data_IF_023941289728
#
_entry.id   IF_023941289728
#
_cell.length_a   1.000
_cell.length_b   1.000
_cell.length_c   1.000
_cell.angle_alpha   90.00
_cell.angle_beta   90.00
_cell.angle_gamma   90.00
#
_symmetry.space_group_name_H-M   'P 1'
#
loop_
_entity.id
_entity.type
_entity.pdbx_description
1 polymer ?
#
# COMPACT_ATOMS: atom_id res chain seq x y z
N UNK A 1 -11.25 4.42 -11.29
CA UNK A 1 -9.79 3.75 -11.03
C UNK A 1 -9.78 2.44 -11.23
N UNK A 2 -9.19 1.73 -11.39
CA UNK A 2 -9.39 0.32 -11.37
C UNK A 2 -7.74 -0.57 -11.39
N UNK A 3 -8.28 -2.05 -10.61
CA UNK A 3 -6.89 -2.63 -9.98
C UNK A 3 -6.81 -3.72 -11.14
N UNK A 4 -5.35 -3.74 -10.80
CA UNK A 4 -4.82 -5.50 -12.04
C UNK A 4 -3.85 -6.12 -10.59
N UNK A 5 -4.12 -7.33 -10.08
CA UNK A 5 -3.29 -7.84 -9.14
C UNK A 5 -2.80 -8.94 -9.88
N UNK A 6 -1.08 -9.21 -8.88
CA UNK A 6 -0.65 -10.20 -9.34
C UNK A 6 -0.02 -10.87 -8.09
N UNK A 7 -0.73 -11.99 -8.00
CA UNK A 7 -0.66 -13.05 -6.82
C UNK A 7 0.31 -14.19 -6.77
N UNK A 8 1.66 -14.07 -6.36
CA UNK A 8 2.75 -15.06 -6.32
C UNK A 8 2.64 -15.80 -4.53
N UNK A 9 2.18 -17.13 -4.99
CA UNK A 9 2.69 -18.20 -4.18
C UNK A 9 3.34 -19.40 -4.09
N UNK A 10 3.66 -20.30 -2.86
CA UNK A 10 4.12 -21.25 -2.91
C UNK A 10 3.35 -22.39 -3.65
N UNK A 11 3.54 -23.60 -3.78
CA UNK A 11 2.72 -24.95 -4.03
C UNK A 11 1.15 -24.78 -3.42
N UNK A 12 0.14 -25.01 -4.13
CA UNK A 12 -1.16 -25.17 -3.54
C UNK A 12 -1.63 -26.05 -3.14
N UNK A 13 -0.80 -27.27 -2.96
CA UNK A 13 -0.78 -28.41 -2.48
C UNK A 13 -0.33 -28.49 -1.50
N UNK A 14 0.32 -27.71 -0.59
CA UNK A 14 0.55 -27.20 0.97
C UNK A 14 -1.10 -26.88 1.38
N UNK A 15 -1.77 -27.03 2.23
CA UNK A 15 -2.80 -26.87 2.29
C UNK A 15 -2.64 -24.88 3.09
N UNK A 16 -1.63 -25.12 4.20
CA UNK A 16 -1.46 -23.89 4.68
C UNK A 16 -1.17 -22.63 3.69
N UNK A 17 -0.05 -22.86 2.14
CA UNK A 17 -0.33 -21.61 1.27
C UNK A 17 -1.39 -21.73 0.68
N UNK A 18 -2.33 -22.48 0.22
CA UNK A 18 -3.70 -22.32 0.30
C UNK A 18 -4.51 -21.64 0.83
N UNK A 19 -4.32 -21.72 2.07
CA UNK A 19 -5.30 -20.78 3.07
C UNK A 19 -4.66 -19.20 2.78
N UNK A 20 -3.69 -19.05 3.02
CA UNK A 20 -2.83 -18.12 2.58
C UNK A 20 -3.18 -16.84 1.42
N UNK A 21 -3.70 -17.75 0.51
CA UNK A 21 -3.92 -17.20 -0.64
C UNK A 21 -5.43 -17.01 -0.65
N UNK A 22 -6.09 -17.84 -0.35
CA UNK A 22 -7.68 -17.57 0.39
C UNK A 22 -7.64 -16.31 0.71
N UNK A 23 -7.04 -15.98 1.53
CA UNK A 23 -6.86 -15.04 2.95
C UNK A 23 -6.83 -13.70 2.07
N UNK A 24 -5.53 -14.04 1.13
CA UNK A 24 -4.90 -12.80 0.39
C UNK A 24 -6.14 -12.35 -0.54
N UNK A 25 -6.66 -13.25 -1.17
CA UNK A 25 -7.88 -13.04 -2.09
C UNK A 25 -9.28 -12.73 -1.29
N UNK A 26 -9.69 -13.13 -0.19
CA UNK A 26 -10.51 -11.87 0.34
C UNK A 26 -10.33 -10.98 0.97
N UNK A 27 -9.40 -11.08 1.31
CA UNK A 27 -8.39 -9.05 2.26
C UNK A 27 -8.81 -8.19 0.37
N UNK A 28 -8.45 -8.56 -0.27
CA UNK A 28 -8.32 -7.90 -2.10
C UNK A 28 -9.74 -7.47 -1.97
N UNK A 29 -10.58 -8.84 -2.53
CA UNK A 29 -11.57 -8.58 -2.34
C UNK A 29 -12.81 -7.57 -1.71
N UNK A 30 -12.43 -7.66 0.02
CA UNK A 30 -13.10 -6.57 0.75
C UNK A 30 -12.51 -5.39 0.31
N UNK A 31 -11.37 -5.26 0.37
CA UNK A 31 -11.09 -4.05 0.04
C UNK A 31 -11.26 -3.13 -1.29
N UNK A 32 -11.41 -3.36 -2.40
CA UNK A 32 -12.22 -3.49 -3.69
C UNK A 32 -13.50 -2.97 -3.30
N UNK A 33 -13.90 -3.96 -2.94
CA UNK A 33 -15.81 -4.13 -2.36
C UNK A 33 -15.53 -2.13 -2.23
N UNK A 34 -14.81 -2.46 -0.48
CA UNK A 34 -14.92 -1.02 0.51
C UNK A 34 -14.83 0.40 -0.51
N UNK A 35 -13.88 0.05 -1.40
CA UNK A 35 -13.41 1.52 -1.96
C UNK A 35 -13.87 1.59 -3.42
N UNK A 36 -14.88 0.79 -3.76
CA UNK A 36 -15.33 0.77 -5.01
C UNK A 36 -14.84 0.87 -6.55
N UNK A 37 -14.00 -0.04 -6.13
CA UNK A 37 -12.81 -0.12 -7.38
C UNK A 37 -12.58 -1.76 -7.92
N UNK A 38 -12.95 -1.50 -9.13
CA UNK A 38 -13.17 -3.15 -9.59
C UNK A 38 -12.05 -3.48 -9.87
N UNK A 39 -11.59 -5.03 -9.77
CA UNK A 39 -10.54 -5.96 -10.37
C UNK A 39 -11.02 -5.93 -11.96
N UNK A 40 -9.72 -5.65 -12.80
CA UNK A 40 -10.25 -5.11 -14.28
C UNK A 40 -8.85 -6.44 -15.04
N UNK A 41 -8.48 -7.49 -14.40
CA UNK A 41 -7.25 -8.25 -14.82
C UNK A 41 -6.37 -9.01 -13.84
N UNK A 42 -5.41 -9.63 -14.43
CA UNK A 42 -4.53 -9.95 -13.18
C UNK A 42 -3.83 -11.59 -13.46
N UNK A 43 -3.16 -11.54 -12.30
CA UNK A 43 -2.21 -13.19 -12.51
C UNK A 43 -2.22 -14.13 -11.48
N UNK A 44 -2.00 -15.17 -11.85
CA UNK A 44 -1.57 -15.93 -10.18
C UNK A 44 -0.69 -16.95 -10.84
N UNK A 45 0.25 -16.98 -10.00
CA UNK A 45 1.40 -17.69 -10.01
C UNK A 45 1.78 -18.56 -8.74
N UNK A 46 1.77 -19.95 -8.91
CA UNK A 46 1.82 -20.73 -8.06
C UNK A 46 3.59 -21.31 -8.14
N UNK A 47 3.51 -22.67 -7.11
CA UNK A 47 4.68 -23.38 -7.16
C UNK A 47 6.03 -22.53 -7.27
N UNK A 48 5.94 -21.27 -6.63
CA UNK A 48 7.29 -20.29 -5.92
C UNK A 48 8.16 -20.58 -5.02
N UNK A 49 8.71 -21.55 -5.29
CA UNK A 49 9.47 -22.39 -3.94
C UNK A 49 10.72 -22.88 -4.40
N UNK A 50 11.64 -22.69 -3.20
CA UNK A 50 12.94 -23.27 -3.66
C UNK A 50 13.03 -25.02 -2.81
N UNK A 51 13.38 -25.97 -3.53
CA UNK A 51 13.15 -27.32 -2.63
C UNK A 51 11.72 -27.06 -2.03
N UNK A 52 11.42 -27.29 -0.50
CA UNK A 52 9.87 -27.77 0.66
C UNK A 52 10.05 -25.95 1.00
N UNK A 53 10.66 -24.95 0.65
CA UNK A 53 10.82 -23.80 0.96
C UNK A 53 9.50 -22.84 0.29
N UNK A 54 8.51 -22.27 0.29
CA UNK A 54 8.01 -21.07 -0.24
C UNK A 54 8.20 -19.76 -0.37
N UNK A 55 7.83 -19.37 -1.31
CA UNK A 55 8.32 -17.38 -0.91
C UNK A 55 6.98 -17.36 -0.04
N UNK A 56 7.53 -16.05 0.72
CA UNK A 56 6.15 -15.44 1.07
C UNK A 56 5.08 -14.98 0.31
N UNK A 57 3.96 -15.01 0.59
CA UNK A 57 2.74 -14.33 0.15
C UNK A 57 3.10 -13.43 -0.92
N UNK A 58 2.96 -12.37 -1.89
CA UNK A 58 3.04 -12.04 -2.50
C UNK A 58 1.72 -11.23 -3.65
N UNK A 59 0.98 -10.98 -3.15
CA UNK A 59 -0.10 -10.16 -3.97
C UNK A 59 0.48 -8.88 -4.26
N UNK A 60 1.06 -8.41 -5.40
CA UNK A 60 1.43 -7.43 -5.99
C UNK A 60 -0.19 -6.77 -6.94
N UNK A 61 -0.62 -5.65 -6.25
CA UNK A 61 -1.46 -4.58 -6.71
C UNK A 61 -1.11 -3.58 -7.38
N UNK A 62 -1.64 -2.91 -8.95
CA UNK A 62 -1.70 -2.40 -9.54
C UNK A 62 -2.86 -1.56 -9.70
N UNK A 63 -2.74 0.13 -9.05
CA UNK A 63 -4.34 0.87 -9.74
C UNK A 63 -4.08 1.57 -10.88
N UNK A 64 -4.56 1.82 -11.57
CA UNK A 64 -4.51 2.45 -12.87
C UNK A 64 -5.60 3.45 -12.09
N UNK A 65 -5.89 5.12 -12.37
CA UNK A 65 -6.71 5.78 -12.56
C UNK A 65 -6.38 7.05 -13.78
N UNK A 66 -7.23 8.05 -14.09
CA UNK A 66 -6.97 8.93 -14.70
C UNK A 66 -7.17 10.07 -14.56
N UNK A 67 -5.80 11.03 -14.48
CA UNK A 67 -5.70 12.51 -14.34
C UNK A 67 -6.28 13.58 -15.39
N UNK A 68 -7.30 14.16 -15.43
CA UNK A 68 -7.66 15.45 -16.34
C UNK A 68 -6.38 15.59 -16.83
N UNK A 69 -5.66 16.83 -16.32
CA UNK A 69 -4.72 17.65 -16.27
C UNK A 69 -3.07 17.06 -15.96
N UNK A 70 -2.63 16.81 -16.62
CA UNK A 70 -1.14 16.26 -15.77
C UNK A 70 -0.62 17.26 -15.62
N UNK A 71 -0.63 18.62 -16.00
CA UNK A 71 -0.13 19.99 -15.06
C UNK A 71 -0.66 20.12 -13.93
N UNK A 72 -1.61 19.21 -13.30
CA UNK A 72 -2.28 19.73 -12.16
C UNK A 72 -1.77 18.38 -11.25
N UNK A 73 -0.98 17.95 -11.44
CA UNK A 73 -0.46 16.42 -11.05
C UNK A 73 0.30 17.14 -9.27
N UNK A 74 0.06 16.24 -8.26
CA UNK A 74 0.78 16.68 -6.70
C UNK A 74 1.71 15.85 -6.90
N UNK A 75 2.88 16.58 -6.60
CA UNK A 75 3.96 15.98 -6.37
C UNK A 75 4.44 15.15 -4.97
N UNK A 76 5.66 14.40 -5.35
CA UNK A 76 5.44 13.98 -4.02
C UNK A 76 6.37 14.44 -2.53
N UNK A 77 7.40 15.29 -3.78
CA UNK A 77 8.66 16.22 -2.51
C UNK A 77 8.16 17.46 -2.51
N UNK A 78 8.81 17.97 -1.21
CA UNK A 78 8.20 19.33 -0.86
C UNK A 78 9.27 20.25 -1.78
N UNK A 79 8.71 20.88 -2.70
CA UNK A 79 9.58 22.21 -3.44
C UNK A 79 10.10 23.74 -2.54
N UNK A 80 9.07 24.28 -2.21
CA UNK A 80 9.34 25.75 -1.48
C UNK A 80 8.92 25.47 0.06
N UNK A 81 9.66 26.73 0.50
CA UNK A 81 9.91 27.08 2.09
C UNK A 81 8.26 27.97 2.53
N UNK A 82 7.88 27.70 3.55
CA UNK A 82 6.75 28.22 3.94
C UNK A 82 5.47 27.26 4.06
N UNK A 83 5.21 26.10 3.75
CA UNK A 83 4.10 25.06 3.53
C UNK A 83 4.42 24.46 5.10
N UNK A 84 2.86 24.01 5.37
CA UNK A 84 2.82 23.88 6.99
C UNK A 84 2.46 22.16 6.21
N UNK A 85 3.01 21.08 6.80
CA UNK A 85 3.27 19.73 7.35
C UNK A 85 2.32 19.07 8.00
N UNK A 86 1.35 18.18 7.70
CA UNK A 86 0.17 18.08 8.23
C UNK A 86 0.27 16.39 8.09
N UNK A 87 0.23 15.39 8.68
CA UNK A 87 -0.23 14.17 9.05
C UNK A 87 -1.48 14.04 8.95
N UNK A 88 -2.29 13.13 7.91
CA UNK A 88 -3.15 12.85 7.99
C UNK A 88 -3.76 11.19 8.23
N UNK A 89 -4.56 10.78 9.02
CA UNK A 89 -4.46 9.44 9.64
C UNK A 89 -4.17 9.24 10.79
N UNK A 90 -4.34 8.01 11.67
CA UNK A 90 -3.91 8.10 13.06
C UNK A 90 -2.73 6.46 12.94
N UNK A 91 -1.53 6.99 13.56
CA UNK A 91 -0.56 5.98 13.45
C UNK A 91 -0.62 5.26 15.05
N UNK A 92 -0.53 3.49 15.26
CA UNK A 92 -0.44 2.90 16.24
C UNK A 92 0.93 2.25 16.76
N UNK A 93 1.01 1.89 17.98
CA UNK A 93 2.35 1.33 18.08
C UNK A 93 1.95 -0.24 17.53
N UNK A 94 2.16 -0.30 16.09
CA UNK A 94 1.90 -2.16 15.76
C UNK A 94 3.52 -1.78 14.80
N UNK A 95 4.48 -2.38 15.18
CA UNK A 95 5.56 -2.55 14.52
C UNK A 95 6.41 -3.57 13.84
N UNK A 96 5.35 -4.50 14.43
CA UNK A 96 5.77 -6.04 13.63
C UNK A 96 4.96 -5.99 12.25
N UNK A 97 6.35 -6.59 11.32
CA UNK A 97 6.03 -7.16 9.66
C UNK A 97 6.45 -5.87 9.28
N UNK A 98 7.05 -4.88 9.62
CA UNK A 98 7.61 -3.11 9.59
C UNK A 98 9.24 -3.86 8.82
N UNK A 99 9.80 -2.62 8.37
CA UNK A 99 11.36 -2.14 7.61
C UNK A 99 11.63 -2.80 9.34
N UNK A 100 11.51 -2.28 10.29
CA UNK A 100 11.70 -1.37 11.63
C UNK A 100 12.74 -3.03 12.63
N UNK A 101 11.08 -3.69 11.86
CA UNK A 101 11.28 -4.96 12.68
C UNK A 101 11.95 -5.97 12.01
N UNK A 102 12.26 -6.08 10.69
CA UNK A 102 13.41 -6.99 10.28
C UNK A 102 14.57 -6.34 10.24
N UNK A 103 14.87 -5.15 10.29
CA UNK A 103 16.46 -4.20 10.76
C UNK A 103 16.61 -4.31 11.36
N UNK A 104 16.00 -4.30 12.41
CA UNK A 104 16.67 -4.11 14.21
C UNK A 104 16.42 -5.41 15.15
N UNK A 105 15.70 -6.11 14.83
CA UNK A 105 15.15 -7.07 15.28
C UNK A 105 15.35 -8.58 14.74
N UNK A 106 15.45 -8.63 13.79
CA UNK A 106 15.90 -9.62 12.68
C UNK A 106 14.23 -10.86 12.25
N UNK A 107 13.24 -10.38 12.86
CA UNK A 107 12.28 -11.01 12.18
C UNK A 107 11.10 -10.24 11.32
N UNK A 108 10.19 -10.95 10.68
CA UNK A 108 9.29 -10.49 9.66
C UNK A 108 7.58 -10.68 10.58
N UNK A 109 7.67 -11.58 11.16
CA UNK A 109 6.52 -12.02 11.81
C UNK A 109 5.57 -10.92 12.55
N UNK A 110 4.86 -11.19 13.16
CA UNK A 110 3.68 -11.13 14.37
C UNK A 110 2.75 -10.02 13.72
N UNK A 111 2.12 -9.33 14.77
CA UNK A 111 1.10 -8.74 13.88
C UNK A 111 0.69 -7.32 13.27
N UNK A 112 0.84 -7.31 12.01
CA UNK A 112 1.18 -5.83 11.05
C UNK A 112 -0.17 -4.96 11.83
N UNK A 113 0.43 -3.69 11.33
CA UNK A 113 -0.96 -2.79 10.86
C UNK A 113 -2.08 -3.24 10.66
N UNK A 114 -3.18 -2.66 11.36
CA UNK A 114 -4.70 -2.97 11.58
C UNK A 114 -5.29 -2.02 10.08
N UNK A 115 -5.90 -2.34 9.00
CA UNK A 115 -6.31 -2.26 8.27
C UNK A 115 -7.37 -1.18 8.61
N UNK A 116 -8.09 -0.39 8.41
CA UNK A 116 -9.06 0.34 7.98
C UNK A 116 -9.52 1.13 6.84
N UNK A 117 -10.52 0.38 6.25
CA UNK A 117 -10.99 0.05 4.78
C UNK A 117 -12.08 1.75 4.38
N UNK A 118 -12.51 2.02 5.68
CA UNK A 118 -13.80 3.11 5.76
C UNK A 118 -12.77 4.45 6.26
N UNK A 119 -12.25 4.56 6.50
CA UNK A 119 -10.55 5.22 6.82
C UNK A 119 -9.74 5.93 5.45
N UNK A 120 -9.17 4.71 4.75
CA UNK A 120 -8.63 4.65 3.87
C UNK A 120 -9.78 5.47 2.80
N UNK A 121 -10.76 5.30 2.32
CA UNK A 121 -12.08 5.77 1.75
C UNK A 121 -12.09 6.98 1.27
N UNK A 122 -12.40 7.20 3.33
CA UNK A 122 -12.51 8.72 3.14
C UNK A 122 -10.96 9.91 2.67
N UNK A 123 -10.05 9.24 3.22
CA UNK A 123 -8.93 9.93 3.23
C UNK A 123 -8.42 9.49 1.38
N UNK A 124 -8.64 8.92 0.87
CA UNK A 124 -8.56 8.93 -0.38
C UNK A 124 -9.36 9.94 -1.57
N UNK A 125 -10.54 9.78 -0.72
CA UNK A 125 -11.65 10.68 -1.55
C UNK A 125 -11.22 12.50 -0.84
N UNK A 126 -10.52 12.42 0.04
CA UNK A 126 -10.35 13.98 0.81
C UNK A 126 -9.01 14.45 0.19
N UNK A 127 -8.11 13.48 -0.55
CA UNK A 127 -7.05 13.81 -1.01
C UNK A 127 -7.16 13.93 -2.32
N UNK A 128 -7.92 13.24 -2.89
CA UNK A 128 -8.27 13.56 -4.37
C UNK A 128 -8.64 15.01 -4.60
N UNK A 129 -10.14 15.36 -3.72
CA UNK A 129 -10.76 16.37 -3.51
C UNK A 129 -9.96 17.83 -3.45
N UNK A 130 -8.77 17.89 -2.73
CA UNK A 130 -8.03 18.32 -2.45
C UNK A 130 -6.71 18.54 -3.41
N UNK A 131 -6.64 17.73 -3.72
CA UNK A 131 -5.23 17.62 -5.25
C UNK A 131 -6.59 18.31 -6.81
N UNK A 132 -7.82 18.42 -6.89
CA UNK A 132 -9.10 19.12 -7.34
C UNK A 132 -8.54 20.24 -7.37
N UNK A 133 -8.77 20.94 -6.05
CA UNK A 133 -9.03 22.47 -5.46
C UNK A 133 -7.73 22.73 -5.78
N UNK A 134 -6.31 22.17 -5.97
CA UNK A 134 -5.20 23.26 -5.42
C UNK A 134 -4.68 23.28 -4.55
N UNK A 135 -5.12 22.07 -3.03
CA UNK A 135 -4.64 22.69 -1.76
C UNK A 135 -3.45 22.22 -1.32
N UNK A 136 -2.69 21.32 -2.24
CA UNK A 136 -1.82 20.84 -1.58
C UNK A 136 -0.24 20.79 -2.55
N UNK A 137 0.02 21.42 -2.04
CA UNK A 137 1.58 21.37 -2.53
C UNK A 137 2.27 20.01 -3.36
N UNK A 138 2.50 19.40 -1.99
CA UNK A 138 2.83 17.87 -2.47
C UNK A 138 2.12 16.60 -1.49
N UNK A 139 2.57 15.57 -1.37
CA UNK A 139 1.69 14.84 -0.82
C UNK A 139 2.70 13.50 -0.99
N UNK A 140 2.68 12.97 0.38
CA UNK A 140 3.90 11.40 0.67
C UNK A 140 2.96 10.37 1.53
N UNK A 141 2.69 9.56 0.98
CA UNK A 141 2.37 8.40 1.87
C UNK A 141 3.53 8.02 2.49
N UNK A 142 3.10 6.97 3.96
CA UNK A 142 3.83 6.17 4.92
C UNK A 142 3.52 5.24 4.58
N UNK A 143 4.46 4.52 3.77
CA UNK A 143 4.46 3.32 3.72
C UNK A 143 5.87 2.44 4.62
N UNK A 144 7.24 1.94 3.46
CA UNK A 144 7.85 1.51 4.44
C UNK A 144 8.96 2.32 4.91
N UNK A 145 9.52 1.70 5.94
CA UNK A 145 10.22 2.48 7.16
C UNK A 145 9.60 3.94 7.91
N UNK A 146 8.32 3.82 7.54
CA UNK A 146 6.79 4.84 8.39
C UNK A 146 7.12 6.27 8.17
N UNK A 147 6.87 7.31 9.34
CA UNK A 147 7.37 8.71 9.13
C UNK A 147 8.32 9.20 9.03
N UNK A 148 9.25 8.78 9.54
CA UNK A 148 10.65 8.54 9.80
C UNK A 148 11.18 8.48 8.10
N UNK A 149 11.19 7.32 7.00
CA UNK A 149 11.66 7.61 6.36
C UNK A 149 10.80 8.43 4.67
N UNK A 150 9.61 8.76 5.26
CA UNK A 150 8.82 9.31 4.66
C UNK A 150 9.17 10.88 4.57
N UNK A 151 9.08 11.46 5.64
CA UNK A 151 9.68 12.73 5.94
C UNK A 151 11.09 12.93 4.94
N UNK A 152 11.91 12.06 5.11
CA UNK A 152 13.33 11.87 4.62
C UNK A 152 13.03 12.00 3.03
N UNK A 153 12.41 11.49 2.29
CA UNK A 153 12.21 11.43 0.89
C UNK A 153 11.19 12.38 0.71
N UNK A 154 10.35 12.91 1.55
CA UNK A 154 9.41 14.40 1.33
C UNK A 154 10.34 15.66 0.62
N UNK A 155 11.98 15.02 1.68
CA UNK A 155 12.68 16.56 1.48
C UNK A 155 13.85 16.30 0.39
N UNK A 156 14.33 14.64 -0.18
CA UNK A 156 15.09 14.04 -1.34
C UNK A 156 14.63 13.71 -2.23
N UNK A 157 13.19 14.53 -2.61
CA UNK A 157 12.22 13.78 -4.00
C UNK A 157 11.88 15.49 -4.48
N UNK A 158 11.76 15.62 -6.03
CA UNK A 158 11.75 16.57 -6.48
C UNK A 158 10.95 16.32 -7.23
#
# INVERSE_FOLDING_TARGET
VAVSDCLNFGSPENPEVMWQFSRAVEGLADGCLQLGIPVTGGNVSFYNQTGDVPIHPTPVVAVMGTIDDVGRRVPSGWQDAGDNLYLLGTTALELDGSAWAGVVHGHLGGRPPAVDLDAEKELASLLSAAAYEGLLNAAHDLADGGLAIALAEGVLRF
#
